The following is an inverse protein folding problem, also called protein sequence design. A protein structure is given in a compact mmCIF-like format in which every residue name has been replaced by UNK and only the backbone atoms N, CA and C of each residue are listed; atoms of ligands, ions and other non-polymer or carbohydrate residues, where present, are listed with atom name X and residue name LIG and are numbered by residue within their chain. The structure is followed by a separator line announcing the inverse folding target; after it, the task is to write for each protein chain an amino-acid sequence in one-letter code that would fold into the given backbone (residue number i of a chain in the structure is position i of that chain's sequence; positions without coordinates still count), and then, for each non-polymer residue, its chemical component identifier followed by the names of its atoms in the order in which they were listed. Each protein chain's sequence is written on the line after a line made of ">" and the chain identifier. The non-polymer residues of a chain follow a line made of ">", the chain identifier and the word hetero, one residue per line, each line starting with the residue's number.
data_IF_617769899439
#
_entry.id   IF_617769899439
#
_cell.length_a   1.000
_cell.length_b   1.000
_cell.length_c   1.000
_cell.angle_alpha   90.00
_cell.angle_beta   90.00
_cell.angle_gamma   90.00
#
_symmetry.space_group_name_H-M   'P 1'
#
loop_
_entity.id
_entity.type
_entity.pdbx_description
1 polymer ?
#
# COMPACT_ATOMS: atom_id res chain seq x y z
N UNK A 1 -14.48 -13.36 40.62
CA UNK A 1 -13.43 -13.74 40.73
C UNK A 1 -13.03 -15.04 39.71
N UNK A 2 -13.51 -16.32 40.00
CA UNK A 2 -13.50 -17.72 38.66
C UNK A 2 -14.36 -16.78 37.92
N UNK A 3 -15.36 -16.46 37.41
CA UNK A 3 -15.61 -15.91 35.51
C UNK A 3 -14.49 -14.64 35.28
N UNK A 4 -13.94 -14.18 36.29
CA UNK A 4 -13.06 -13.36 35.49
C UNK A 4 -11.49 -13.88 35.20
N UNK A 5 -11.36 -14.57 35.84
CA UNK A 5 -10.05 -15.69 35.80
C UNK A 5 -10.82 -16.78 34.38
N UNK A 6 -11.51 -17.40 33.83
CA UNK A 6 -12.06 -17.65 33.03
C UNK A 6 -12.40 -16.71 31.47
N UNK A 7 -12.85 -15.62 32.22
CA UNK A 7 -12.89 -14.72 30.82
C UNK A 7 -11.19 -14.52 30.48
N UNK A 8 -10.68 -13.97 31.57
CA UNK A 8 -9.16 -14.00 30.79
C UNK A 8 -8.44 -15.28 30.20
N UNK A 9 -8.79 -16.51 30.43
CA UNK A 9 -8.19 -17.49 29.96
C UNK A 9 -8.30 -17.93 28.64
N UNK A 10 -10.00 -17.37 28.57
CA UNK A 10 -10.84 -17.02 26.83
C UNK A 10 -10.21 -16.55 26.13
N UNK A 11 -9.73 -15.30 26.75
CA UNK A 11 -8.84 -13.89 25.92
C UNK A 11 -7.96 -14.50 25.44
N UNK A 12 -6.84 -15.12 26.03
CA UNK A 12 -5.44 -15.46 26.07
C UNK A 12 -5.69 -16.79 25.38
N UNK A 13 -6.79 -17.85 25.26
CA UNK A 13 -6.85 -18.87 24.10
C UNK A 13 -6.96 -18.24 22.84
N UNK A 14 -7.86 -16.77 23.00
CA UNK A 14 -8.29 -16.37 21.33
C UNK A 14 -7.00 -15.67 20.43
N UNK A 15 -5.78 -15.54 21.17
CA UNK A 15 -4.05 -14.99 20.42
C UNK A 15 -3.68 -15.55 19.90
N UNK A 16 -4.02 -16.71 19.94
CA UNK A 16 -2.82 -17.75 19.36
C UNK A 16 -3.75 -19.40 18.37
N UNK A 17 -4.18 -18.56 17.28
CA UNK A 17 -4.53 -19.47 16.50
C UNK A 17 -3.53 -18.52 14.88
N UNK A 18 -1.91 -18.80 14.94
CA UNK A 18 -1.40 -18.36 13.52
C UNK A 18 -1.78 -19.74 12.56
N UNK A 19 -3.40 -19.57 12.07
CA UNK A 19 -3.37 -20.65 10.77
C UNK A 19 -2.29 -20.06 9.85
N UNK A 20 -1.68 -20.85 9.06
CA UNK A 20 -0.78 -20.73 8.49
C UNK A 20 -1.57 -20.39 7.04
N UNK A 21 -0.81 -19.55 5.89
CA UNK A 21 -1.82 -19.11 4.65
C UNK A 21 -1.71 -20.48 3.90
N UNK A 22 -3.10 -21.30 3.48
CA UNK A 22 -3.36 -22.20 2.69
C UNK A 22 -1.81 -21.77 1.55
N UNK A 23 -1.06 -22.37 1.44
CA UNK A 23 -0.23 -22.47 0.48
C UNK A 23 -0.17 -21.67 -1.45
N UNK A 24 -1.60 -22.42 -1.57
CA UNK A 24 -1.77 -22.29 -3.04
C UNK A 24 -1.53 -20.68 -2.68
N UNK A 25 -2.69 -19.98 -1.54
CA UNK A 25 -3.10 -17.91 -1.91
C UNK A 25 -1.91 -17.61 -1.62
N UNK A 26 -0.59 -17.74 -0.72
CA UNK A 26 0.57 -16.77 -0.91
C UNK A 26 1.36 -17.54 -2.33
N UNK A 27 0.98 -18.31 -2.66
CA UNK A 27 2.00 -19.10 -4.13
C UNK A 27 1.02 -18.25 -5.46
N UNK A 28 -0.19 -18.20 -5.14
CA UNK A 28 -0.87 -16.84 -6.17
C UNK A 28 -0.64 -15.63 -5.90
N UNK A 29 -0.54 -15.16 -4.32
CA UNK A 29 0.31 -13.63 -4.50
C UNK A 29 1.40 -13.37 -4.83
N UNK A 30 2.16 -14.47 -4.85
CA UNK A 30 3.53 -14.10 -5.26
C UNK A 30 3.61 -13.68 -6.37
N UNK A 31 2.92 -14.97 -7.04
CA UNK A 31 2.81 -14.91 -8.97
C UNK A 31 2.66 -13.04 -9.14
N UNK A 32 1.30 -12.67 -8.78
CA UNK A 32 0.89 -11.69 -8.89
C UNK A 32 2.20 -10.65 -8.34
N UNK A 33 2.68 -10.49 -7.83
CA UNK A 33 3.42 -9.49 -7.16
C UNK A 33 4.40 -9.50 -8.61
N UNK A 34 5.25 -10.81 -8.48
CA UNK A 34 6.21 -11.11 -9.65
C UNK A 34 6.23 -10.21 -10.90
N UNK A 35 4.50 -10.90 -11.51
CA UNK A 35 4.14 -10.07 -12.56
C UNK A 35 3.60 -8.65 -12.82
N UNK A 36 3.73 -7.73 -11.61
CA UNK A 36 3.81 -6.22 -11.38
C UNK A 36 5.49 -6.03 -10.58
N UNK A 37 6.24 -6.53 -11.03
CA UNK A 37 7.91 -6.39 -11.08
C UNK A 37 7.92 -6.13 -9.55
N UNK A 38 7.31 -6.57 -8.28
CA UNK A 38 8.15 -6.46 -6.93
C UNK A 38 9.05 -7.79 -6.89
N UNK A 39 9.94 -8.03 -7.58
CA UNK A 39 11.02 -9.08 -7.20
C UNK A 39 11.45 -9.43 -5.88
N UNK A 40 12.13 -7.70 -5.60
CA UNK A 40 13.09 -7.63 -4.41
C UNK A 40 11.89 -7.96 -3.17
N UNK A 41 10.99 -7.62 -3.10
CA UNK A 41 10.09 -7.75 -1.94
C UNK A 41 9.55 -9.31 -1.84
N UNK A 42 9.23 -9.98 -3.07
CA UNK A 42 9.27 -11.32 -2.97
C UNK A 42 10.32 -12.16 -2.21
N UNK A 43 11.96 -11.79 -2.96
CA UNK A 43 12.48 -12.58 -2.25
C UNK A 43 12.60 -12.43 -0.54
N UNK A 44 12.75 -11.28 0.14
CA UNK A 44 12.69 -10.64 1.22
C UNK A 44 10.90 -11.66 1.90
N UNK A 45 10.43 -11.98 1.32
CA UNK A 45 9.33 -12.97 1.79
C UNK A 45 9.20 -14.32 1.77
N UNK A 46 10.07 -14.53 0.94
CA UNK A 46 10.67 -16.16 0.95
C UNK A 46 11.67 -16.40 2.07
N UNK A 47 12.73 -15.57 2.44
CA UNK A 47 13.46 -15.79 3.96
C UNK A 47 12.50 -15.75 4.79
N UNK A 48 11.36 -15.23 4.74
CA UNK A 48 10.82 -15.46 6.13
C UNK A 48 9.93 -17.07 6.08
N UNK A 49 10.00 -17.96 5.98
CA UNK A 49 9.36 -19.16 5.85
C UNK A 49 8.13 -19.56 5.74
N UNK A 50 7.44 -18.65 5.67
CA UNK A 50 6.28 -18.59 5.56
C UNK A 50 5.17 -18.89 6.92
N UNK A 51 6.26 -17.84 7.87
CA UNK A 51 5.89 -17.56 9.34
C UNK A 51 5.20 -15.88 9.00
N UNK A 52 4.39 -15.74 8.26
CA UNK A 52 3.05 -14.84 7.42
C UNK A 52 1.76 -15.18 8.08
N UNK A 53 1.26 -13.60 9.09
CA UNK A 53 -0.12 -14.48 9.26
C UNK A 53 -1.01 -14.07 8.21
N UNK A 54 -2.38 -15.20 8.59
CA UNK A 54 -3.41 -14.80 7.56
C UNK A 54 -4.10 -13.44 7.50
N UNK A 55 -4.64 -13.24 6.48
CA UNK A 55 -5.66 -11.95 6.72
C UNK A 55 -4.84 -11.18 6.24
N UNK A 56 -3.70 -10.83 5.50
CA UNK A 56 -2.75 -10.15 5.28
C UNK A 56 -2.87 -9.23 4.14
N UNK A 57 -2.57 -7.49 4.19
CA UNK A 57 -2.15 -6.87 3.11
C UNK A 57 -0.59 -6.38 2.82
N UNK A 58 0.22 -6.67 1.98
CA UNK A 58 1.20 -6.16 1.85
C UNK A 58 1.62 -4.75 1.19
N UNK A 59 2.43 -3.99 2.07
CA UNK A 59 2.62 -2.96 1.17
C UNK A 59 4.23 -2.81 0.72
N UNK A 60 4.21 -3.22 -0.56
CA UNK A 60 5.18 -3.63 -1.21
C UNK A 60 5.71 -2.35 -1.88
N UNK A 61 7.32 -2.46 -1.26
CA UNK A 61 8.36 -0.42 -1.73
C UNK A 61 8.35 -1.40 -3.35
N UNK A 62 8.65 -0.51 -4.02
CA UNK A 62 9.31 -0.86 -5.25
C UNK A 62 10.96 -1.25 -5.31
N UNK A 63 11.26 -2.31 -6.31
CA UNK A 63 12.70 -2.50 -6.11
C UNK A 63 13.64 -1.11 -6.10
N UNK A 64 13.03 -0.54 -6.59
CA UNK A 64 14.10 0.82 -6.48
C UNK A 64 13.99 1.58 -5.12
N UNK A 65 12.84 1.48 -4.67
CA UNK A 65 12.84 1.97 -3.00
C UNK A 65 14.17 0.89 -2.48
N UNK A 66 13.52 -0.74 -1.86
CA UNK A 66 14.25 -1.37 -1.39
C UNK A 66 15.53 -1.01 -1.84
N UNK A 67 16.28 -1.08 -2.67
CA UNK A 67 17.54 -0.81 -3.04
C UNK A 67 18.44 0.43 -2.31
N UNK A 68 17.93 0.81 -1.38
CA UNK A 68 19.03 1.51 -0.44
C UNK A 68 18.65 0.75 0.58
N UNK A 69 18.01 0.10 0.76
CA UNK A 69 17.41 -0.15 2.79
C UNK A 69 18.74 -0.98 2.22
N UNK A 70 19.39 -1.47 3.92
CA UNK A 70 20.25 -2.23 4.54
C UNK A 70 19.38 -2.92 5.59
N UNK A 71 19.56 -4.33 5.48
CA UNK A 71 18.48 -5.04 6.28
C UNK A 71 19.61 -6.40 6.76
N UNK A 72 19.78 -6.52 7.69
CA UNK A 72 20.48 -7.78 8.32
C UNK A 72 19.15 -9.15 8.49
N UNK A 73 19.44 -10.33 8.47
CA UNK A 73 19.17 -10.98 8.36
C UNK A 73 17.54 -11.29 9.37
N UNK A 74 18.48 -10.93 10.52
CA UNK A 74 17.39 -10.92 11.63
C UNK A 74 16.02 -9.74 11.60
N UNK A 75 16.75 -8.83 11.06
CA UNK A 75 15.29 -7.46 10.64
C UNK A 75 14.06 -7.81 8.99
N UNK A 76 14.62 -8.91 8.37
CA UNK A 76 13.80 -8.93 7.35
C UNK A 76 12.34 -9.27 8.42
N UNK A 77 12.19 -10.19 8.84
CA UNK A 77 10.70 -10.61 9.79
C UNK A 77 10.02 -8.91 9.94
N UNK A 78 10.66 -8.34 10.82
CA UNK A 78 10.33 -6.72 11.39
C UNK A 78 9.91 -5.89 10.18
N UNK A 79 10.97 -5.79 8.74
CA UNK A 79 10.57 -5.26 7.88
C UNK A 79 9.54 -5.64 6.96
N UNK A 80 9.30 -7.48 6.91
CA UNK A 80 7.75 -7.58 6.12
C UNK A 80 7.11 -7.17 7.28
N UNK A 81 7.07 -6.95 8.31
CA UNK A 81 5.61 -7.06 9.32
C UNK A 81 5.34 -5.47 9.61
N UNK A 82 6.38 -4.74 9.16
CA UNK A 82 6.22 -3.04 9.48
C UNK A 82 5.38 -3.11 8.03
N UNK A 83 5.80 -3.75 7.18
CA UNK A 83 5.13 -3.31 5.69
C UNK A 83 3.56 -4.44 5.57
N UNK A 84 3.61 -4.64 6.69
CA UNK A 84 1.92 -5.70 6.34
C UNK A 84 0.93 -5.50 7.05
N UNK A 85 -0.76 -4.89 7.01
CA UNK A 85 -1.64 -4.66 7.80
C UNK A 85 -2.25 -6.12 7.92
N UNK A 86 -2.52 -6.32 9.61
CA UNK A 86 -3.23 -7.67 9.39
C UNK A 86 -4.86 -7.81 9.68
N UNK A 87 -5.37 -7.18 7.90
CA UNK A 87 -6.28 -7.44 7.50
C UNK A 87 -6.07 -7.76 6.01
N UNK A 88 -7.31 -7.93 4.93
CA UNK A 88 -7.18 -7.96 3.91
C UNK A 88 -7.95 -6.46 2.95
N UNK A 89 -7.14 -5.29 2.97
CA UNK A 89 -7.70 -4.11 2.21
C UNK A 89 -7.78 -4.46 0.67
N UNK A 90 -8.62 -3.70 0.04
CA UNK A 90 -9.05 -3.54 -1.12
C UNK A 90 -8.31 -1.94 -0.89
N UNK A 91 -7.95 -1.07 -2.35
CA UNK A 91 -7.67 0.03 -2.43
C UNK A 91 -9.18 0.76 -1.86
N UNK A 92 -10.03 1.13 -2.35
CA UNK A 92 -11.23 1.53 -1.97
C UNK A 92 -12.13 1.26 -0.33
N UNK A 93 -11.06 0.08 0.02
CA UNK A 93 -11.25 0.08 2.11
C UNK A 93 -10.26 1.33 2.40
N UNK A 94 -9.00 1.40 1.97
CA UNK A 94 -8.52 2.20 2.44
C UNK A 94 -8.80 3.33 1.86
N UNK A 95 -9.93 4.30 1.11
CA UNK A 95 -9.58 5.30 0.70
C UNK A 95 -10.82 5.68 1.51
N UNK A 96 -11.70 5.06 2.30
CA UNK A 96 -12.99 4.96 3.41
C UNK A 96 -12.67 5.31 4.61
N UNK A 97 -11.02 5.37 4.82
CA UNK A 97 -10.70 5.46 6.39
C UNK A 97 -10.44 7.20 6.04
N UNK A 98 -10.74 8.04 7.22
CA UNK A 98 -10.69 9.40 7.66
C UNK A 98 -9.09 9.36 7.67
N UNK A 99 -8.83 10.80 6.67
CA UNK A 99 -7.48 11.08 7.48
C UNK A 99 -6.80 11.52 8.94
N UNK A 100 -5.68 10.92 9.04
CA UNK A 100 -5.27 11.13 10.40
C UNK A 100 -6.13 9.54 10.91
N UNK A 101 -6.47 8.66 10.35
CA UNK A 101 -6.73 7.45 11.32
C UNK A 101 -5.13 6.70 11.52
N UNK A 102 -5.15 5.92 12.51
CA UNK A 102 -4.17 4.99 12.60
C UNK A 102 -4.26 3.85 12.47
N UNK A 103 -3.96 2.89 11.60
CA UNK A 103 -3.87 1.31 11.16
C UNK A 103 -3.14 0.42 11.68
N UNK A 104 -2.64 -0.63 12.22
CA UNK A 104 -2.17 -1.26 13.13
C UNK A 104 -0.73 -1.97 11.78
N UNK A 105 0.13 -2.52 12.04
CA UNK A 105 0.88 -3.09 11.64
C UNK A 105 0.87 -4.53 12.13
N UNK A 106 1.23 -5.50 11.32
CA UNK A 106 1.81 -6.62 12.20
C UNK A 106 2.98 -6.56 13.28
N UNK A 107 3.96 -5.52 12.84
CA UNK A 107 5.28 -5.19 13.80
C UNK A 107 4.46 -4.53 14.92
N UNK A 108 4.84 -5.23 15.93
CA UNK A 108 3.95 -4.80 17.34
C UNK A 108 4.42 -3.42 17.34
N UNK A 109 3.14 -2.87 18.03
CA UNK A 109 3.40 -1.00 18.24
C UNK A 109 3.57 -0.28 17.06
N UNK A 110 3.77 -0.51 15.97
CA UNK A 110 3.62 0.09 14.39
C UNK A 110 2.36 0.67 14.09
N UNK A 111 2.59 1.48 13.83
CA UNK A 111 0.84 2.30 13.54
C UNK A 111 1.29 3.04 12.12
N UNK A 112 0.72 2.94 11.14
CA UNK A 112 0.65 3.86 10.17
C UNK A 112 -0.54 5.00 10.36
N UNK A 113 -0.12 6.21 9.96
CA UNK A 113 -1.13 7.12 10.05
C UNK A 113 -1.54 7.48 8.10
N UNK A 114 -3.06 7.51 8.14
CA UNK A 114 -3.58 7.31 7.19
C UNK A 114 -3.80 9.17 6.76
N UNK A 115 -3.07 9.21 5.71
CA UNK A 115 -3.39 10.68 4.82
C UNK A 115 -4.44 10.50 3.32
N UNK A 116 -5.69 10.52 3.28
CA UNK A 116 -6.39 10.67 1.96
C UNK A 116 -6.22 12.01 1.36
N UNK A 117 -5.75 12.03 0.45
CA UNK A 117 -5.28 13.85 -0.58
C UNK A 117 -6.56 13.28 -1.76
N UNK A 118 -7.15 14.06 -2.32
CA UNK A 118 -8.64 13.35 -3.25
C UNK A 118 -8.01 13.97 -4.36
N UNK A 119 -6.65 14.60 -4.72
CA UNK A 119 -5.52 14.96 -5.38
C UNK A 119 -4.71 14.10 -5.52
N UNK A 120 -4.00 13.96 -4.57
CA UNK A 120 -2.75 12.93 -4.62
C UNK A 120 -2.67 12.00 -4.35
N UNK A 121 -3.96 11.43 -3.79
CA UNK A 121 -4.26 9.95 -3.66
C UNK A 121 -3.78 9.10 -2.02
N UNK A 122 -3.55 8.23 -1.49
CA UNK A 122 -3.48 7.73 -0.59
C UNK A 122 -1.80 7.41 0.20
N UNK A 123 -1.53 7.73 1.01
CA UNK A 123 -0.72 8.14 1.91
C UNK A 123 -0.47 6.99 3.23
N UNK A 124 0.16 6.30 3.36
CA UNK A 124 0.72 5.90 4.29
C UNK A 124 1.75 6.26 5.02
N UNK A 125 1.82 7.18 6.37
CA UNK A 125 2.47 7.59 6.73
C UNK A 125 2.87 8.70 6.03
N UNK A 126 4.01 9.10 5.07
CA UNK A 126 4.16 9.92 4.32
C UNK A 126 4.83 9.06 2.63
N UNK A 127 4.54 8.03 2.95
CA UNK A 127 4.61 6.88 1.81
C UNK A 127 3.66 6.86 0.82
N UNK A 128 3.26 7.23 -0.41
CA UNK A 128 2.26 7.11 -1.26
C UNK A 128 2.00 5.79 -1.87
N UNK A 129 0.75 5.38 -1.70
CA UNK A 129 0.52 3.87 -2.46
C UNK A 129 0.50 4.58 -3.88
N UNK A 130 0.98 3.80 -4.67
CA UNK A 130 1.47 3.75 -6.01
C UNK A 130 0.80 2.54 -7.25
N UNK A 131 0.50 1.78 -6.68
CA UNK A 131 -0.03 0.43 -7.26
C UNK A 131 -1.06 -0.19 -6.72
N UNK A 132 -2.30 0.29 -6.95
CA UNK A 132 -3.43 -0.36 -5.71
C UNK A 132 -3.76 -1.59 -6.21
N UNK A 133 -4.33 -2.49 -5.59
CA UNK A 133 -4.89 -3.90 -5.64
C UNK A 133 -4.18 -4.82 -7.03
N UNK A 134 -2.76 -4.86 -6.34
CA UNK A 134 -1.82 -6.29 -6.84
C UNK A 134 -2.24 -7.39 -7.32
N UNK A 135 -2.56 -7.74 -5.98
CA UNK A 135 -3.03 -9.02 -5.95
C UNK A 135 -4.64 -9.05 -5.67
N UNK A 136 -5.41 -10.20 -6.28
CA UNK A 136 -6.58 -9.69 -6.70
C UNK A 136 -7.60 -10.88 -6.86
N UNK A 137 -6.78 -11.89 -6.92
CA UNK A 137 -7.74 -13.33 -7.42
C UNK A 137 -7.40 -13.69 -5.78
N UNK A 138 -6.73 -14.23 -4.56
CA UNK A 138 -7.12 -14.28 -3.67
C UNK A 138 -8.14 -13.58 -2.92
N UNK A 139 -8.39 -13.98 -1.50
CA UNK A 139 -9.39 -13.43 -0.74
C UNK A 139 -8.78 -12.69 0.34
N UNK A 140 -7.68 -13.48 1.05
CA UNK A 140 -7.02 -12.94 2.43
C UNK A 140 -6.02 -12.85 2.33
N UNK A 141 -5.42 -12.36 0.62
CA UNK A 141 -3.87 -11.77 0.54
C UNK A 141 -4.26 -10.51 0.28
N UNK A 142 -3.92 -9.16 -0.02
CA UNK A 142 -4.09 -8.38 -1.02
C UNK A 142 -2.93 -7.49 -0.72
N UNK A 143 -2.58 -6.87 -1.79
CA UNK A 143 -1.08 -6.33 -1.84
C UNK A 143 -1.32 -5.17 -2.47
N UNK A 144 -0.68 -4.09 -2.17
CA UNK A 144 -0.43 -2.88 -3.00
C UNK A 144 0.66 -2.29 -3.02
N UNK A 145 1.08 -1.66 -3.97
CA UNK A 145 2.50 -0.96 -4.35
C UNK A 145 2.67 0.34 -3.66
N UNK A 146 3.97 0.50 -2.87
CA UNK A 146 4.05 1.62 -2.10
C UNK A 146 5.67 2.77 -2.80
N UNK A 147 5.44 3.74 -3.12
CA UNK A 147 6.59 4.61 -3.26
C UNK A 147 8.10 4.62 -1.85
N UNK A 148 7.89 3.97 -1.50
CA UNK A 148 8.64 4.55 -0.49
C UNK A 148 8.56 3.47 0.86
N UNK A 149 10.07 3.23 1.67
CA UNK A 149 9.62 1.79 2.82
C UNK A 149 8.98 2.76 3.74
N UNK A 150 8.35 1.96 4.59
CA UNK A 150 7.51 2.29 5.78
C UNK A 150 8.45 1.82 7.03
N UNK A 151 9.35 2.71 7.48
CA UNK A 151 9.90 3.09 8.54
C UNK A 151 9.60 3.38 10.41
N UNK A 152 9.75 2.75 11.11
CA UNK A 152 9.48 3.69 12.40
C UNK A 152 9.98 5.29 12.41
N UNK A 153 9.59 5.90 11.90
CA UNK A 153 10.19 7.70 12.42
C UNK A 153 10.12 7.88 13.53
N UNK A 154 11.09 8.04 14.11
CA UNK A 154 10.93 8.30 15.78
C UNK A 154 10.52 9.38 15.55
N UNK A 155 8.99 9.55 15.83
CA UNK A 155 8.62 11.17 15.74
C UNK A 155 9.42 11.70 17.05
N UNK A 156 10.43 11.96 16.96
CA UNK A 156 11.17 12.78 17.59
C UNK A 156 11.71 14.05 16.82
N UNK A 157 11.14 15.06 16.92
CA UNK A 157 11.46 16.35 16.15
C UNK A 157 11.61 16.82 14.65
N UNK A 158 10.82 17.39 14.36
CA UNK A 158 11.00 17.89 12.95
C UNK A 158 12.76 18.88 13.19
N UNK A 159 13.54 18.33 11.91
CA UNK A 159 14.29 18.49 11.11
C UNK A 159 14.30 18.48 9.80
N UNK A 160 13.60 18.77 8.47
CA UNK A 160 13.99 19.10 7.60
C UNK A 160 14.86 19.24 7.17
N UNK A 161 16.37 18.57 7.09
CA UNK A 161 17.56 18.69 6.67
C UNK A 161 17.22 18.52 5.02
N UNK A 162 17.48 19.63 4.73
CA UNK A 162 17.46 20.10 2.89
C UNK A 162 18.55 18.90 2.38
N UNK A 163 18.42 17.77 1.53
CA UNK A 163 19.05 17.33 0.68
C UNK A 163 20.04 18.17 0.38
N UNK A 164 21.24 17.56 -0.06
CA UNK A 164 21.74 18.44 -0.70
C UNK A 164 21.63 18.41 -1.88
N UNK A 165 21.07 19.55 -2.78
CA UNK A 165 21.27 19.65 -4.29
C UNK A 165 22.15 19.99 -4.88
N UNK A 166 22.90 18.69 -5.67
CA UNK A 166 24.00 18.66 -6.05
C UNK A 166 23.92 19.29 -7.50
N UNK A 167 24.66 20.43 -8.10
CA UNK A 167 24.54 21.13 -8.82
C UNK A 167 24.42 20.71 -10.04
N UNK A 168 23.86 20.49 -11.03
CA UNK A 168 24.11 20.14 -12.49
C UNK A 168 25.39 20.16 -13.32
N UNK A 169 25.82 18.92 -13.60
CA UNK A 169 27.10 19.39 -14.08
C UNK A 169 27.34 20.40 -15.30
N UNK A 170 28.15 21.11 -15.20
CA UNK A 170 28.12 22.84 -16.45
C UNK A 170 28.40 21.78 -18.20
N UNK A 171 27.38 21.69 -18.55
CA UNK A 171 27.41 20.99 -20.33
C UNK A 171 28.76 22.17 -20.35
N UNK A 172 29.30 21.89 -21.07
CA UNK A 172 30.33 22.61 -22.22
C UNK A 172 29.90 23.52 -23.37
N UNK A 173 29.96 24.84 -23.36
CA UNK A 173 28.85 25.54 -24.84
C UNK A 173 29.49 25.56 -25.98
N UNK A 174 29.14 24.26 -26.61
CA UNK A 174 29.25 24.22 -28.37
C UNK A 174 28.18 25.61 -28.82
N UNK A 175 29.11 26.64 -29.79
CA UNK A 175 28.62 27.40 -30.33
C UNK A 175 27.58 27.03 -31.90
N UNK A 176 26.55 27.65 -31.30
CA UNK A 176 25.63 27.83 -32.23
C UNK A 176 26.08 28.83 -33.87
N UNK A 177 25.97 28.43 -34.58
CA UNK A 177 26.26 29.35 -35.85
C UNK A 177 24.95 29.72 -36.40
N UNK A 178 24.86 31.20 -36.40
CA UNK A 178 23.97 32.35 -36.87
C UNK A 178 23.62 31.81 -37.99
N UNK A 179 22.07 31.41 -38.73
CA UNK A 179 21.70 31.55 -39.79
C UNK A 179 20.35 32.08 -39.77
N UNK A 180 20.27 33.25 -40.69
CA UNK A 180 18.94 34.20 -40.29
C UNK A 180 18.06 33.98 -40.87
N UNK A 181 16.94 35.01 -41.16
CA UNK A 181 15.29 34.51 -41.11
C UNK A 181 14.26 34.61 -42.41
N UNK A 182 13.37 34.19 -42.54
CA UNK A 182 12.42 33.92 -42.95
C UNK A 182 11.98 32.55 -43.70
N UNK A 183 10.70 32.11 -43.74
CA UNK A 183 9.93 31.83 -44.56
C UNK A 183 8.61 31.31 -44.15
N UNK A 184 7.33 31.46 -43.62
CA UNK A 184 6.30 31.05 -43.28
C UNK A 184 5.81 30.23 -44.97
N UNK A 185 5.09 29.03 -44.77
CA UNK A 185 3.95 28.64 -45.78
C UNK A 185 2.41 28.64 -45.28
N UNK A 186 1.64 29.22 -46.00
CA UNK A 186 0.09 29.21 -45.53
C UNK A 186 -0.12 27.88 -45.99
N UNK A 187 -1.73 27.91 -45.36
CA UNK A 187 -2.42 26.59 -45.96
C UNK A 187 -2.77 25.21 -44.88
N UNK A 188 -3.79 24.56 -44.38
CA UNK A 188 -4.65 24.54 -45.02
C UNK A 188 -5.84 23.92 -44.46
N UNK A 189 -7.02 24.11 -44.14
CA UNK A 189 -7.83 23.15 -42.40
C UNK A 189 -7.81 21.58 -43.15
N UNK A 190 -7.66 20.64 -42.11
CA UNK A 190 -8.66 19.25 -41.69
C UNK A 190 -9.19 19.37 -41.00
N UNK A 191 -10.45 19.30 -41.05
CA UNK A 191 -12.12 19.35 -40.18
C UNK A 191 -11.94 17.73 -39.52
N UNK A 192 -12.09 17.33 -38.54
CA UNK A 192 -11.81 16.14 -37.97
C UNK A 192 -13.35 16.01 -37.61
N UNK A 193 -14.64 14.46 -38.50
CA UNK A 193 -15.72 14.62 -38.38
C UNK A 193 -15.76 13.66 -36.98
N UNK A 194 -16.51 14.54 -36.43
CA UNK A 194 -17.21 14.29 -34.72
C UNK A 194 -18.52 13.11 -35.23
N UNK A 195 -18.51 11.78 -35.11
CA UNK A 195 -19.94 11.08 -34.54
C UNK A 195 -19.53 9.89 -33.81
N UNK A 196 -20.85 9.19 -33.50
CA UNK A 196 -21.66 9.72 -32.15
C UNK A 196 -21.98 9.09 -30.85
N UNK A 197 -22.73 9.51 -30.02
CA UNK A 197 -22.79 8.76 -28.61
C UNK A 197 -24.45 7.93 -28.83
N UNK A 198 -24.18 7.13 -28.22
CA UNK A 198 -25.29 6.00 -28.26
C UNK A 198 -25.99 5.85 -26.91
N UNK A 199 -26.96 5.90 -26.49
CA UNK A 199 -26.82 5.78 -25.21
C UNK A 199 -28.00 4.31 -24.80
N UNK A 200 -28.12 3.35 -23.77
CA UNK A 200 -28.40 2.13 -23.27
C UNK A 200 -27.76 1.27 -22.95
N UNK A 201 -27.82 0.56 -21.82
CA UNK A 201 -29.34 0.26 -21.14
C UNK A 201 -28.64 0.41 -19.15
N UNK A 202 -29.77 0.61 -18.70
CA UNK A 202 -29.75 0.25 -17.06
C UNK A 202 -30.12 -0.50 -16.87
N UNK A 203 -29.25 -1.99 -16.01
CA UNK A 203 -29.95 -3.10 -15.16
C UNK A 203 -29.55 -3.24 -13.91
N UNK A 204 -30.74 -3.03 -12.92
CA UNK A 204 -30.60 -3.25 -11.70
C UNK A 204 -29.75 -4.33 -11.04
N UNK A 205 -28.64 -3.49 -10.59
CA UNK A 205 -27.43 -4.05 -8.85
C UNK A 205 -28.41 -4.78 -8.01
N UNK A 206 -28.52 -5.55 -7.47
CA UNK A 206 -29.04 -5.72 -6.29
C UNK A 206 -27.89 -5.62 -4.97
N UNK A 207 -28.56 -4.62 -4.41
CA UNK A 207 -27.80 -4.14 -3.08
C UNK A 207 -28.08 -5.62 -1.95
N UNK A 208 -26.56 -6.10 -1.74
CA UNK A 208 -26.90 -6.99 -1.00
C UNK A 208 -25.14 -7.19 -0.01
N UNK A 209 -24.75 -5.86 -0.34
CA UNK A 209 -23.14 -6.06 0.58
C UNK A 209 -23.30 -4.87 2.05
N UNK A 210 -24.23 -4.48 2.29
CA UNK A 210 -24.21 -3.31 3.50
C UNK A 210 -24.02 -4.29 4.81
N UNK A 211 -24.86 -5.15 4.62
CA UNK A 211 -24.69 -6.03 6.62
C UNK A 211 -23.59 -6.33 6.66
N UNK A 212 -22.39 -6.62 6.21
CA UNK A 212 -21.17 -7.41 6.09
C UNK A 212 -20.37 -6.52 6.48
N UNK A 213 -20.22 -5.31 6.14
CA UNK A 213 -19.25 -4.03 6.32
C UNK A 213 -19.68 -3.31 7.20
N UNK A 214 -20.69 -3.12 7.53
CA UNK A 214 -20.99 -2.96 9.39
C UNK A 214 -20.80 -3.73 10.33
N UNK A 215 -20.67 -5.35 10.12
CA UNK A 215 -20.47 -6.02 11.71
C UNK A 215 -18.26 -6.13 11.12
N UNK A 216 -17.72 -6.00 10.52
CA UNK A 216 -16.26 -6.05 10.46
C UNK A 216 -15.90 -4.81 10.57
N UNK A 217 -16.21 -3.17 10.55
CA UNK A 217 -16.08 -2.42 11.32
C UNK A 217 -16.29 -2.11 12.92
N UNK A 218 -17.60 -2.72 13.24
CA UNK A 218 -18.02 -3.25 14.56
C UNK A 218 -16.64 -3.59 15.26
N UNK A 219 -16.37 -4.81 14.63
CA UNK A 219 -15.06 -5.65 15.48
C UNK A 219 -13.69 -4.74 14.99
N UNK A 220 -13.44 -4.38 14.67
CA UNK A 220 -12.57 -3.37 14.27
C UNK A 220 -12.27 -1.96 15.60
N UNK A 221 -13.45 -1.47 15.51
CA UNK A 221 -13.50 -0.66 16.82
C UNK A 221 -13.22 -0.95 18.17
N UNK A 222 -13.69 -2.70 18.58
CA UNK A 222 -13.99 -3.58 19.58
C UNK A 222 -12.48 -3.37 19.80
N UNK A 223 -11.41 -4.30 19.02
CA UNK A 223 -10.53 -4.46 19.27
C UNK A 223 -9.35 -3.24 19.27
N UNK A 224 -9.41 -2.00 18.77
CA UNK A 224 -9.08 -0.77 19.02
C UNK A 224 -9.47 -0.21 20.60
N UNK A 225 -10.39 -0.82 21.22
CA UNK A 225 -11.10 -0.53 22.10
C UNK A 225 -10.73 -1.37 23.32
N UNK A 226 -10.17 -2.26 23.06
CA UNK A 226 -10.27 -3.10 24.30
C UNK A 226 -7.86 -3.41 24.36
N UNK A 227 -7.34 -2.45 23.72
CA UNK A 227 -5.83 -2.20 23.27
C UNK A 227 -5.70 -1.05 24.41
N UNK A 228 -6.31 -0.35 24.64
CA UNK A 228 -6.39 1.24 25.43
C UNK A 228 -7.71 1.06 27.08
N UNK A 229 -7.46 0.07 27.61
CA UNK A 229 -8.35 0.19 28.82
C UNK A 229 -7.78 -0.97 29.60
#
# INVERSE_FOLDING_TARGET
>A
MAAQLILLLLLCLSQHMSASIPNTDLDVAISEMRSAKYYSYVLLLQMIERKIPLNITFLMPTDIALSSVLLSENEITKFIFSHSIPTPLLFDHLTYFPSGSMIPTCEPGFMLRMVNDELRGVFLNTVRITEPNVCVVGSIIRCHGVGGVLMWQNMTKGTSAPLPISPPPALPMHQLPAVGPASAPNGSGWTSPMMPFSPGSLGPSKSGGLKKLVSEIVIMGFCIFLVFV
#
